data_IF_646952752264
#
_entry.id   IF_646952752264
#
_cell.length_a   1.000
_cell.length_b   1.000
_cell.length_c   1.000
_cell.angle_alpha   90.00
_cell.angle_beta   90.00
_cell.angle_gamma   90.00
#
_symmetry.space_group_name_H-M   'P 1'
#
loop_
_entity.id
_entity.type
_entity.pdbx_description
1 polymer ?
#
# COMPACT_ATOMS: atom_id res chain seq x y z
N UNK A 1 13.37 -3.10 20.93
CA UNK A 1 14.03 -1.94 19.09
C UNK A 1 13.31 -3.04 18.22
N UNK A 2 13.30 -4.14 18.27
CA UNK A 2 12.32 -4.78 17.22
C UNK A 2 10.66 -4.47 17.13
N UNK A 3 10.40 -4.10 18.13
CA UNK A 3 8.60 -3.41 18.42
C UNK A 3 8.36 -2.51 17.65
N UNK A 4 9.69 -1.10 17.81
CA UNK A 4 9.29 0.05 17.54
C UNK A 4 9.77 0.17 15.79
N UNK A 5 10.66 -0.75 15.15
CA UNK A 5 10.66 -0.78 13.56
C UNK A 5 9.13 -1.02 13.24
N UNK A 6 8.66 -2.47 13.73
CA UNK A 6 7.61 -2.72 13.47
C UNK A 6 6.61 -2.20 12.69
N UNK A 7 6.44 -1.10 14.03
CA UNK A 7 5.45 0.18 14.35
C UNK A 7 5.65 0.75 13.12
N UNK A 8 6.87 1.39 12.62
CA UNK A 8 7.32 2.58 11.77
C UNK A 8 7.58 1.71 10.51
N UNK A 9 7.02 0.33 10.10
CA UNK A 9 6.88 -0.03 8.98
C UNK A 9 5.42 -0.36 9.02
N UNK A 10 4.47 -0.08 9.46
CA UNK A 10 3.20 -0.01 10.00
C UNK A 10 3.00 -1.39 9.27
N UNK A 11 3.26 -2.98 9.25
CA UNK A 11 3.01 -4.39 9.30
C UNK A 11 1.48 -4.09 9.45
N UNK A 12 0.71 -3.72 10.76
CA UNK A 12 -0.37 -3.92 10.44
C UNK A 12 -1.31 -3.57 9.44
N UNK A 13 -0.54 -2.50 8.33
CA UNK A 13 -1.14 -1.96 7.21
C UNK A 13 -0.88 -3.08 6.03
N UNK A 14 -0.21 -4.19 6.30
CA UNK A 14 0.40 -5.16 4.83
C UNK A 14 -0.97 -5.98 4.96
N UNK A 15 -1.95 -6.01 5.28
CA UNK A 15 -3.53 -6.86 5.49
C UNK A 15 -3.63 -5.97 3.65
N UNK A 16 -3.41 -4.92 3.83
CA UNK A 16 -4.14 -4.21 2.51
C UNK A 16 -3.27 -5.22 1.15
N UNK A 17 -2.59 -5.65 1.20
CA UNK A 17 -1.61 -5.84 0.04
C UNK A 17 -2.01 -6.98 0.05
N UNK A 18 -2.97 -7.89 1.23
CA UNK A 18 -3.84 -9.52 0.18
C UNK A 18 -4.69 -8.62 -0.42
N UNK A 19 -4.51 -7.96 -1.12
CA UNK A 19 -5.53 -7.48 -2.99
C UNK A 19 -4.62 -7.64 -3.60
N UNK A 20 -3.18 -8.20 -3.86
CA UNK A 20 -2.46 -8.83 -4.84
C UNK A 20 -3.01 -10.25 -5.07
N UNK A 21 -3.63 -10.70 -4.00
CA UNK A 21 -3.69 -12.26 -3.66
C UNK A 21 -5.19 -12.90 -4.13
N UNK A 22 -6.12 -11.44 -4.40
CA UNK A 22 -7.05 -11.36 -5.13
C UNK A 22 -7.58 -12.00 -6.53
N UNK A 23 -6.48 -11.89 -7.30
CA UNK A 23 -6.38 -12.32 -9.13
C UNK A 23 -6.09 -14.20 -8.87
N UNK A 24 -5.34 -14.53 -7.91
CA UNK A 24 -4.90 -15.95 -7.99
C UNK A 24 -6.17 -16.44 -7.15
N UNK A 25 -6.81 -16.19 -6.27
CA UNK A 25 -8.49 -16.65 -5.82
C UNK A 25 -9.16 -16.67 -6.79
N UNK A 26 -9.53 -15.88 -7.15
CA UNK A 26 -10.09 -16.19 -8.81
C UNK A 26 -9.83 -17.08 -10.00
N UNK A 27 -8.57 -16.95 -9.90
CA UNK A 27 -8.46 -17.74 -11.25
C UNK A 27 -8.30 -18.82 -10.60
N UNK A 28 -8.17 -19.53 -9.21
CA UNK A 28 -8.51 -20.81 -8.93
C UNK A 28 -10.07 -21.42 -8.89
N UNK A 29 -11.12 -20.34 -8.70
CA UNK A 29 -12.29 -20.57 -8.68
C UNK A 29 -12.65 -20.69 -10.20
N UNK A 30 -12.16 -19.85 -11.69
CA UNK A 30 -12.39 -19.50 -12.65
C UNK A 30 -11.94 -20.71 -13.71
N UNK A 31 -12.86 -21.90 -13.98
CA UNK A 31 -12.74 -22.56 -15.19
C UNK A 31 -11.75 -21.87 -16.33
N UNK A 32 -12.33 -20.97 -16.84
CA UNK A 32 -11.48 -20.39 -18.03
C UNK A 32 -10.38 -19.94 -17.80
N UNK A 33 -9.73 -19.57 -16.89
CA UNK A 33 -8.55 -19.12 -16.54
C UNK A 33 -7.27 -20.34 -16.76
N UNK A 34 -5.99 -20.04 -17.33
CA UNK A 34 -4.60 -20.78 -17.54
C UNK A 34 -4.86 -21.74 -16.21
N UNK A 35 -4.44 -23.03 -16.33
CA UNK A 35 -3.99 -23.99 -15.68
C UNK A 35 -2.77 -23.47 -14.86
N UNK A 36 -1.62 -23.01 -15.63
CA UNK A 36 -0.74 -22.70 -15.10
C UNK A 36 -1.00 -21.42 -14.09
N UNK A 37 -1.79 -20.41 -14.29
CA UNK A 37 -2.21 -19.32 -13.38
C UNK A 37 -3.22 -19.60 -12.10
N UNK A 38 -3.69 -21.08 -12.06
CA UNK A 38 -4.00 -22.07 -10.78
C UNK A 38 -2.89 -22.49 -10.02
N UNK A 39 -1.69 -23.04 -10.32
CA UNK A 39 -1.14 -24.30 -10.14
C UNK A 39 -0.23 -23.10 -8.28
N UNK A 40 0.14 -24.16 -7.72
CA UNK A 40 1.06 -23.69 -6.60
C UNK A 40 2.57 -22.47 -6.56
N UNK A 41 2.64 -23.26 -8.23
CA UNK A 41 3.43 -22.09 -8.58
C UNK A 41 3.22 -20.41 -8.62
N UNK A 42 1.88 -20.54 -8.98
CA UNK A 42 1.73 -18.99 -9.21
C UNK A 42 0.90 -18.33 -7.65
N UNK A 43 0.76 -19.56 -7.05
CA UNK A 43 0.55 -19.39 -6.06
C UNK A 43 1.72 -18.36 -5.06
N UNK A 44 2.62 -18.65 -5.04
CA UNK A 44 4.12 -18.08 -4.67
C UNK A 44 4.42 -16.93 -5.35
N UNK A 45 4.29 -17.02 -6.52
CA UNK A 45 4.77 -16.15 -7.17
C UNK A 45 3.51 -14.51 -6.76
N UNK A 46 2.27 -14.76 -6.34
CA UNK A 46 1.25 -14.07 -5.78
C UNK A 46 1.80 -13.53 -4.78
N UNK A 47 2.53 -14.84 -3.39
CA UNK A 47 2.75 -14.03 -2.37
C UNK A 47 4.30 -13.23 -2.30
N UNK A 48 5.64 -13.67 -3.50
CA UNK A 48 6.04 -12.76 -3.48
C UNK A 48 5.98 -11.48 -4.11
N UNK A 49 4.88 -11.00 -5.03
CA UNK A 49 4.36 -9.75 -5.23
C UNK A 49 3.75 -9.14 -3.69
N UNK A 50 3.05 -10.21 -3.19
CA UNK A 50 2.13 -9.30 -2.25
C UNK A 50 3.59 -8.44 -1.14
N UNK A 51 4.61 -9.60 -0.86
CA UNK A 51 5.76 -9.18 -0.38
C UNK A 51 6.58 -8.08 -0.31
N UNK A 52 6.29 -7.96 -2.05
CA UNK A 52 7.08 -6.91 -2.73
C UNK A 52 6.08 -6.04 -3.12
N UNK A 53 5.03 -5.54 -2.18
CA UNK A 53 3.99 -4.39 -2.02
C UNK A 53 4.36 -3.95 -0.67
N UNK A 54 4.72 -5.10 0.53
CA UNK A 54 4.49 -4.45 1.40
C UNK A 54 6.12 -4.00 2.07
N UNK A 55 7.18 -4.47 1.22
CA UNK A 55 8.42 -3.97 1.35
C UNK A 55 8.16 -1.96 1.07
N UNK A 56 7.49 -2.26 -0.55
CA UNK A 56 7.67 -0.80 -0.78
C UNK A 56 6.68 0.33 -0.51
N UNK A 57 5.25 -0.60 0.12
CA UNK A 57 5.05 0.42 1.01
C UNK A 57 5.42 0.86 2.28
N UNK A 58 5.97 0.07 2.84
CA UNK A 58 6.74 0.51 4.28
C UNK A 58 8.06 1.08 4.00
N UNK A 59 8.61 1.22 2.89
CA UNK A 59 9.32 2.19 2.42
C UNK A 59 8.90 3.70 2.32
N UNK A 60 7.97 4.07 1.47
CA UNK A 60 6.90 4.41 1.39
C UNK A 60 6.47 5.37 2.97
N UNK A 61 5.79 4.67 3.73
CA UNK A 61 5.77 4.83 4.95
C UNK A 61 6.63 6.13 5.91
N UNK A 62 7.48 5.09 5.89
CA UNK A 62 9.33 6.00 6.47
C UNK A 62 9.38 7.05 5.57
N UNK A 63 9.51 7.20 4.58
CA UNK A 63 9.52 8.38 3.99
C UNK A 63 8.94 9.43 4.14
N UNK A 64 7.29 8.87 4.37
CA UNK A 64 6.16 9.89 4.91
C UNK A 64 6.36 10.47 5.98
N UNK A 65 6.21 9.54 6.84
CA UNK A 65 6.60 9.86 8.35
C UNK A 65 8.11 11.12 8.77
N UNK A 66 9.21 10.91 7.47
CA UNK A 66 10.72 11.64 8.18
C UNK A 66 9.86 13.18 6.71
N UNK A 67 9.48 12.68 6.06
CA UNK A 67 8.39 14.47 5.60
C UNK A 67 7.65 15.27 6.36
N UNK A 68 6.97 14.46 7.18
CA UNK A 68 5.93 14.87 7.83
C UNK A 68 6.60 15.06 9.65
N UNK A 69 7.67 15.04 9.51
CA UNK A 69 8.78 14.97 11.04
C UNK A 69 8.36 16.14 12.43
N UNK A 70 8.29 17.40 11.23
CA UNK A 70 8.29 18.69 12.27
C UNK A 70 6.60 18.92 12.39
N UNK A 71 5.70 19.20 11.76
CA UNK A 71 4.26 18.46 12.02
C UNK A 71 3.60 17.33 12.99
N UNK A 72 4.04 16.29 12.78
CA UNK A 72 3.95 14.99 13.35
C UNK A 72 4.19 15.25 14.75
N UNK A 73 5.21 15.90 15.38
CA UNK A 73 5.21 16.67 16.64
C UNK A 73 4.83 17.32 17.61
N UNK A 74 4.05 18.22 16.73
CA UNK A 74 2.97 18.76 16.74
C UNK A 74 1.77 18.75 17.29
N UNK A 75 1.46 17.46 16.93
CA UNK A 75 0.20 16.71 16.72
C UNK A 75 0.32 15.55 17.92
N UNK A 76 -1.10 15.66 18.82
CA UNK A 76 -1.64 14.94 19.97
C UNK A 76 -0.66 13.56 20.09
N UNK A 77 -1.34 12.87 18.90
CA UNK A 77 -1.58 11.50 18.42
C UNK A 77 -0.06 11.14 18.08
N UNK A 78 -0.04 11.83 16.81
CA UNK A 78 1.22 11.44 15.40
C UNK A 78 2.48 11.62 16.42
N UNK A 79 2.57 12.30 17.54
CA UNK A 79 4.18 12.86 18.26
C UNK A 79 4.54 11.38 18.84
N UNK A 80 3.53 10.15 18.79
CA UNK A 80 3.80 9.02 19.34
C UNK A 80 4.44 7.82 18.24
N UNK A 81 4.44 8.43 16.71
CA UNK A 81 4.75 7.38 15.93
C UNK A 81 6.66 7.28 16.11
N UNK A 82 7.14 6.72 15.59
CA UNK A 82 8.82 6.22 16.10
C UNK A 82 9.60 7.26 15.73
N UNK A 83 9.45 7.75 14.54
CA UNK A 83 10.26 9.10 13.46
C UNK A 83 9.92 10.12 14.73
N UNK A 84 8.81 10.78 14.48
CA UNK A 84 8.62 12.15 15.54
C UNK A 84 9.04 11.76 17.18
N UNK A 85 8.95 10.77 17.65
CA UNK A 85 9.41 10.75 19.04
C UNK A 85 11.09 10.27 19.20
N UNK A 86 11.60 10.56 17.68
CA UNK A 86 13.20 10.52 18.10
C UNK A 86 13.72 9.16 18.70
N UNK A 87 12.72 8.14 18.22
CA UNK A 87 13.00 6.70 18.57
C UNK A 87 14.05 6.01 17.74
N UNK A 88 13.60 6.80 16.28
CA UNK A 88 14.46 6.76 14.78
C UNK A 88 14.75 7.39 14.16
N UNK A 89 16.07 7.80 14.26
CA UNK A 89 16.62 8.88 13.60
C UNK A 89 16.45 9.15 11.90
N UNK A 90 15.88 10.06 11.72
CA UNK A 90 15.67 10.17 10.23
C UNK A 90 16.67 9.93 9.00
N UNK A 91 17.83 10.07 9.41
CA UNK A 91 19.37 8.96 8.64
C UNK A 91 18.58 7.60 8.61
N UNK A 92 18.35 7.44 10.02
CA UNK A 92 18.19 5.62 9.68
C UNK A 92 17.09 5.11 9.05
N UNK A 93 15.89 6.21 9.15
CA UNK A 93 14.29 6.11 8.89
C UNK A 93 14.62 5.85 6.92
N UNK A 94 15.57 6.40 6.53
CA UNK A 94 15.84 6.84 4.93
C UNK A 94 16.78 6.09 4.42
N UNK A 95 17.49 5.43 5.12
CA UNK A 95 18.62 4.58 4.74
C UNK A 95 17.58 2.90 4.68
N UNK A 96 16.97 2.89 5.40
CA UNK A 96 15.67 1.59 5.70
C UNK A 96 15.07 1.80 4.60
N UNK A 97 14.37 2.84 3.97
CA UNK A 97 13.57 3.19 3.26
C UNK A 97 14.25 2.33 1.88
N UNK A 98 15.34 3.23 1.83
CA UNK A 98 15.86 2.68 0.41
C UNK A 98 15.97 1.28 0.22
N UNK A 99 16.92 0.69 1.26
CA UNK A 99 16.92 -0.57 1.32
C UNK A 99 15.57 -1.54 1.38
N UNK A 100 14.52 -1.14 1.59
CA UNK A 100 13.09 -2.01 1.40
C UNK A 100 12.60 -1.46 0.22
N UNK A 101 12.38 -0.79 -0.07
CA UNK A 101 12.56 -0.55 -2.15
C UNK A 101 13.02 -1.02 -2.91
N UNK A 102 14.64 -1.18 -2.63
CA UNK A 102 15.45 -1.80 -3.34
C UNK A 102 15.04 -3.18 -3.14
N UNK A 103 14.62 -4.03 -2.31
CA UNK A 103 14.51 -5.44 -2.37
C UNK A 103 12.77 -5.86 -2.34
N UNK A 104 12.28 -4.32 -2.24
CA UNK A 104 10.99 -4.56 -2.87
C UNK A 104 10.71 -4.63 -4.16
N UNK A 105 11.54 -3.95 -4.84
CA UNK A 105 11.36 -3.91 -6.74
C UNK A 105 12.02 -4.87 -7.29
N UNK A 106 12.87 -5.98 -6.37
CA UNK A 106 14.17 -6.83 -7.32
C UNK A 106 13.24 -8.32 -7.14
N UNK A 107 12.39 -8.46 -6.85
CA UNK A 107 11.07 -9.46 -7.02
C UNK A 107 10.45 -9.55 -8.22
N UNK A 108 9.60 -8.28 -8.39
CA UNK A 108 9.49 -8.17 -9.77
C UNK A 108 10.32 -8.03 -11.16
N UNK A 109 11.33 -7.28 -10.67
CA UNK A 109 12.52 -7.51 -11.77
C UNK A 109 13.07 -8.76 -12.32
N UNK A 110 13.44 -9.69 -10.68
CA UNK A 110 13.93 -10.69 -11.31
C UNK A 110 12.41 -11.64 -12.28
N UNK A 111 11.61 -11.66 -11.78
CA UNK A 111 9.62 -12.16 -12.74
C UNK A 111 9.85 -11.38 -13.95
N UNK A 112 10.40 -10.40 -14.30
CA UNK A 112 10.41 -9.91 -15.80
C UNK A 112 11.99 -10.47 -16.54
N UNK A 113 13.02 -10.68 -15.93
CA UNK A 113 13.97 -11.14 -16.55
C UNK A 113 13.91 -12.83 -17.13
N UNK A 114 12.76 -13.41 -15.88
CA UNK A 114 12.67 -15.31 -16.73
C UNK A 114 11.14 -15.22 -17.43
N UNK A 115 10.07 -14.00 -17.03
CA UNK A 115 9.09 -14.36 -17.93
C UNK A 115 8.77 -12.71 -18.43
N UNK A 116 9.52 -12.00 -19.49
CA UNK A 116 9.23 -11.17 -20.12
C UNK A 116 7.66 -10.48 -20.42
N UNK A 117 6.77 -11.75 -20.91
CA UNK A 117 5.31 -10.78 -21.16
C UNK A 117 4.60 -10.46 -19.79
N UNK A 118 5.39 -10.83 -18.34
CA UNK A 118 4.94 -10.40 -17.55
C UNK A 118 5.74 -8.85 -16.90
N UNK A 119 5.87 -8.00 -17.71
CA UNK A 119 6.33 -6.51 -17.84
C UNK A 119 5.26 -5.77 -16.91
N UNK A 120 4.26 -5.93 -17.44
CA UNK A 120 2.91 -5.57 -16.22
C UNK A 120 3.14 -5.37 -14.99
N UNK A 121 3.32 -6.24 -14.15
CA UNK A 121 4.00 -6.63 -13.21
C UNK A 121 4.88 -5.73 -12.43
N UNK A 122 5.82 -5.48 -13.11
CA UNK A 122 6.94 -4.26 -12.67
C UNK A 122 6.09 -3.36 -13.17
N UNK A 123 5.70 -3.20 -14.04
CA UNK A 123 5.46 -1.77 -14.34
C UNK A 123 4.19 -1.06 -12.97
N UNK A 124 3.41 -2.04 -12.81
CA UNK A 124 1.99 -1.77 -11.99
C UNK A 124 2.97 -0.94 -10.38
N UNK A 125 4.13 -2.22 -10.23
CA UNK A 125 4.42 -1.84 -8.85
C UNK A 125 5.37 -0.53 -9.00
N UNK A 126 6.37 0.01 -10.09
CA UNK A 126 7.05 0.75 -10.46
C UNK A 126 5.22 2.36 -10.62
N UNK A 127 4.30 2.41 -11.05
CA UNK A 127 3.79 3.34 -11.35
C UNK A 127 2.59 3.46 -9.73
N UNK A 128 2.54 2.60 -9.33
CA UNK A 128 2.44 2.50 -7.71
C UNK A 128 3.34 3.53 -6.72
N UNK A 129 4.61 3.84 -6.70
CA UNK A 129 5.83 3.70 -6.38
C UNK A 129 5.88 5.62 -6.84
N UNK A 130 5.46 5.74 -8.04
CA UNK A 130 5.29 7.01 -8.58
C UNK A 130 4.41 8.11 -8.07
N UNK A 131 2.87 7.37 -7.81
CA UNK A 131 2.19 7.72 -7.06
C UNK A 131 1.97 8.05 -5.95
N UNK A 132 3.22 7.17 -4.94
CA UNK A 132 3.51 7.30 -3.93
C UNK A 132 4.35 8.90 -3.55
N UNK A 133 4.80 8.67 -4.19
CA UNK A 133 6.07 9.66 -4.61
C UNK A 133 5.36 11.20 -4.54
N UNK A 134 4.50 11.62 -5.67
CA UNK A 134 3.28 12.54 -5.71
C UNK A 134 2.30 12.48 -4.29
N UNK A 135 1.62 11.58 -3.64
CA UNK A 135 1.09 11.69 -2.65
C UNK A 135 1.94 12.10 -1.27
N UNK A 136 3.25 11.58 -1.13
CA UNK A 136 4.31 12.27 0.09
C UNK A 136 3.90 13.73 0.04
N UNK A 137 4.36 13.79 -1.08
CA UNK A 137 4.65 15.44 -1.68
C UNK A 137 3.49 16.63 -1.72
N UNK A 138 2.42 16.10 -2.40
CA UNK A 138 1.75 17.19 -2.89
C UNK A 138 0.04 16.41 -2.62
N UNK A 139 -0.26 15.20 -2.84
CA UNK A 139 -1.62 14.85 -3.18
C UNK A 139 -2.52 14.66 -1.99
N UNK A 140 -1.87 14.46 -0.70
CA UNK A 140 -2.14 14.38 0.56
C UNK A 140 -3.02 15.61 1.34
N UNK A 141 -2.54 16.72 0.84
CA UNK A 141 -3.30 17.55 1.27
C UNK A 141 -4.23 18.32 -0.14
N UNK A 142 -4.92 18.16 -1.00
CA UNK A 142 -5.72 18.18 -1.27
C UNK A 142 -6.80 17.19 -1.20
N UNK A 143 -8.22 17.67 -0.51
CA UNK A 143 -9.14 16.99 -0.24
C UNK A 143 -9.84 16.02 -1.33
N UNK A 144 -10.30 15.12 -0.96
CA UNK A 144 -10.61 13.85 -1.92
C UNK A 144 -9.96 12.76 -2.67
N UNK A 145 -8.50 14.18 -3.09
CA UNK A 145 -7.24 13.85 -3.81
C UNK A 145 -6.92 11.90 -2.91
N UNK A 146 -6.47 12.55 -1.84
CA UNK A 146 -6.12 11.08 -0.66
C UNK A 146 -6.84 10.10 -0.97
N UNK A 147 -8.21 10.34 -1.04
CA UNK A 147 -9.66 9.12 -1.22
C UNK A 147 -9.16 8.12 -2.07
N UNK A 148 -9.36 9.11 -3.58
CA UNK A 148 -8.28 8.31 -5.00
C UNK A 148 -7.48 7.79 -4.89
N UNK A 149 -5.85 8.31 -4.74
CA UNK A 149 -4.78 7.72 -4.49
C UNK A 149 -5.22 6.32 -3.56
N UNK A 150 -5.58 6.06 -2.38
CA UNK A 150 -5.79 5.23 -2.08
C UNK A 150 -6.58 3.52 -2.80
N UNK A 151 -7.79 4.01 -3.25
CA UNK A 151 -8.71 3.36 -4.50
C UNK A 151 -7.81 2.85 -5.01
N UNK A 152 -7.58 3.77 -5.79
CA UNK A 152 -6.23 3.29 -7.41
C UNK A 152 -5.17 2.98 -7.02
N UNK A 153 -4.60 2.59 -5.40
CA UNK A 153 -3.50 1.63 -4.92
C UNK A 153 -4.19 0.08 -4.68
N UNK A 154 -5.28 0.17 -4.46
CA UNK A 154 -5.97 -1.22 -4.44
C UNK A 154 -6.23 -1.93 -5.41
N UNK A 155 -6.63 -0.82 -6.57
CA UNK A 155 -6.59 -1.46 -8.26
C UNK A 155 -5.40 -1.92 -8.80
N UNK A 156 -4.55 -1.20 -8.54
CA UNK A 156 -3.29 -1.37 -8.91
C UNK A 156 -2.61 -2.70 -8.22
N UNK A 157 -2.59 -3.06 -6.91
CA UNK A 157 -2.12 -4.68 -6.48
C UNK A 157 -3.21 -5.85 -6.96
N UNK A 158 -4.13 -5.44 -7.38
CA UNK A 158 -4.73 -6.25 -8.40
C UNK A 158 -4.38 -6.49 -9.24
N UNK A 159 -4.30 -5.62 -10.05
CA UNK A 159 -3.67 -5.71 -11.44
C UNK A 159 -1.80 -6.50 -11.46
N UNK A 160 -1.45 -6.00 -10.23
CA UNK A 160 0.07 -6.49 -10.00
C UNK A 160 0.15 -8.11 -10.23
N UNK A 161 -1.17 -8.83 -8.98
CA UNK A 161 -1.18 -9.93 -8.37
C UNK A 161 -1.82 -10.61 -10.21
N UNK A 162 -2.73 -10.34 -11.07
CA UNK A 162 -3.14 -10.81 -11.91
C UNK A 162 -1.75 -10.65 -13.32
N UNK A 163 -1.35 -9.74 -13.28
CA UNK A 163 -0.16 -9.88 -13.96
C UNK A 163 1.28 -10.64 -13.78
N UNK A 164 1.15 -11.04 -12.29
CA UNK A 164 2.47 -11.66 -12.28
C UNK A 164 2.47 -13.09 -12.18
N UNK A 165 1.18 -14.03 -12.22
CA UNK A 165 0.36 -15.00 -12.50
C UNK A 165 -0.17 -15.06 -13.76
N UNK A 166 0.25 -14.46 -14.98
CA UNK A 166 -0.28 -14.15 -16.16
C UNK A 166 -2.07 -14.54 -16.27
N UNK A 167 -2.84 -14.30 -15.43
CA UNK A 167 -4.10 -14.23 -14.81
C UNK A 167 -4.51 -13.61 -16.01
N UNK A 168 -5.87 -13.74 -16.36
CA UNK A 168 -6.98 -12.86 -16.89
C UNK A 168 -7.61 -11.83 -16.06
N UNK A 169 -7.83 -10.73 -15.81
CA UNK A 169 -8.71 -9.86 -14.64
C UNK A 169 -9.66 -9.41 -15.34
N UNK A 170 -11.17 -10.14 -14.74
CA UNK A 170 -12.07 -8.93 -14.68
C UNK A 170 -12.53 -7.98 -14.63
N UNK A 171 -13.22 -7.04 -15.60
CA UNK A 171 -13.20 -5.76 -15.60
C UNK A 171 -13.95 -5.39 -14.19
N UNK A 172 -15.20 -6.29 -14.15
CA UNK A 172 -15.91 -6.07 -12.90
C UNK A 172 -15.39 -6.13 -11.52
N UNK A 173 -14.05 -6.64 -11.79
CA UNK A 173 -13.25 -7.13 -9.94
C UNK A 173 -12.48 -6.14 -9.81
N UNK A 174 -12.00 -4.90 -10.88
CA UNK A 174 -11.35 -4.03 -10.81
C UNK A 174 -12.49 -2.84 -9.98
N UNK A 175 -13.62 -2.80 -10.87
CA UNK A 175 -14.31 -2.06 -10.13
C UNK A 175 -15.14 -2.19 -9.09
N UNK A 176 -15.36 -3.80 -9.05
CA UNK A 176 -15.53 -3.54 -7.11
C UNK A 176 -14.32 -3.61 -6.32
N UNK A 177 -13.12 -4.02 -6.88
CA UNK A 177 -12.06 -3.85 -6.07
C UNK A 177 -12.06 -1.98 -5.73
N UNK A 178 -11.70 -1.01 -6.87
CA UNK A 178 -12.20 0.47 -6.27
C UNK A 178 -12.96 1.00 -5.84
N UNK A 179 -14.59 0.81 -6.15
CA UNK A 179 -15.35 0.85 -5.87
C UNK A 179 -15.97 0.81 -4.10
N UNK A 180 -15.21 -0.32 -3.65
CA UNK A 180 -14.86 -1.50 -2.15
C UNK A 180 -13.78 -0.20 -1.31
N UNK A 181 -12.69 0.30 -2.29
CA UNK A 181 -11.64 0.85 -1.59
C UNK A 181 -12.16 2.30 -1.53
N UNK A 182 -12.69 2.95 -2.39
CA UNK A 182 -13.23 3.76 -2.24
C UNK A 182 -13.90 4.04 -1.15
N UNK A 183 -15.35 3.33 -0.86
CA UNK A 183 -16.43 3.43 -0.03
C UNK A 183 -15.68 3.56 2.01
N UNK A 184 -14.93 2.47 1.76
CA UNK A 184 -14.01 2.20 3.10
C UNK A 184 -13.41 3.19 3.19
N UNK A 185 -12.65 4.00 2.15
CA UNK A 185 -11.43 5.15 2.79
C UNK A 185 -12.50 6.79 3.07
N UNK A 186 -13.76 6.79 2.25
CA UNK A 186 -14.97 7.57 2.51
C UNK A 186 -15.39 7.46 3.99
N UNK A 187 -15.70 6.20 4.25
CA UNK A 187 -16.25 6.08 5.30
C UNK A 187 -15.07 6.26 6.78
N UNK A 188 -13.92 6.12 6.61
CA UNK A 188 -13.24 6.46 7.46
C UNK A 188 -13.22 7.43 7.16
N UNK A 189 -12.54 8.72 6.61
CA UNK A 189 -12.92 10.23 6.51
C UNK A 189 -14.21 10.57 7.17
N UNK A 190 -15.25 10.42 6.76
CA UNK A 190 -16.27 10.56 7.73
C UNK A 190 -16.31 10.13 9.03
N UNK A 191 -16.26 9.64 9.41
CA UNK A 191 -15.78 9.16 10.83
C UNK A 191 -14.89 9.59 11.83
N UNK A 192 -13.55 10.48 10.99
CA UNK A 192 -12.47 10.96 11.49
C UNK A 192 -13.72 12.31 11.60
N UNK A 193 -14.08 13.27 10.91
CA UNK A 193 -14.58 14.35 10.64
C UNK A 193 -15.70 14.36 11.81
N UNK A 194 -16.49 13.32 12.09
CA UNK A 194 -17.63 13.04 13.21
C UNK A 194 -17.17 13.45 14.25
N UNK A 195 -15.96 12.50 14.51
CA UNK A 195 -15.50 12.07 16.13
C UNK A 195 -14.95 13.71 16.12
N UNK A 196 -14.15 14.07 15.73
CA UNK A 196 -13.58 15.63 15.32
C UNK A 196 -14.65 16.52 16.43
N UNK A 197 -15.58 16.47 15.45
CA UNK A 197 -17.17 17.46 15.01
C UNK A 197 -17.20 17.02 16.47
N UNK A 198 -17.42 16.18 17.64
CA UNK A 198 -18.38 15.48 18.95
C UNK A 198 -17.49 16.19 19.78
N UNK A 199 -15.96 15.96 19.40
CA UNK A 199 -14.75 16.41 20.88
C UNK A 199 -14.74 17.80 20.58
N UNK A 200 -15.09 18.53 19.71
CA UNK A 200 -14.84 20.28 20.12
C UNK A 200 -16.27 20.72 20.30
N UNK A 201 -17.37 20.05 20.34
CA UNK A 201 -18.81 20.32 20.93
C UNK A 201 -18.94 19.88 22.60
N UNK A 202 -18.13 18.65 23.12
CA UNK A 202 -17.70 18.15 23.85
C UNK A 202 -17.01 19.56 24.73
N UNK A 203 -15.94 20.22 23.90
CA UNK A 203 -15.04 21.01 24.73
C UNK A 203 -15.33 22.25 24.94
N UNK A 204 -16.16 22.95 24.19
CA UNK A 204 -17.28 24.35 24.60
C UNK A 204 -18.34 24.30 25.22
N UNK A 205 -18.58 22.94 25.76
CA UNK A 205 -19.90 23.14 26.65
C UNK A 205 -19.37 22.78 28.16
N UNK A 206 -17.93 23.47 28.76
CA UNK A 206 -17.21 23.93 29.68
C UNK A 206 -16.70 25.05 29.37
#
# INVERSE_FOLDING_TARGET
MVSIWLKALRVNQWTKNAAVMLAWFFSVADASQKELSRGFGSFMMAVGMAGAFCLVSSAFYLLNDVSDYESDRLHPQKRLRPIAANLISQVAAVKAALVLFACGVTFPSLVVMVYPSRTIAFGTIMLYSVIQCFYSGFLKHIPYVDVLVIAFGFVLRAIAGAAVIDAYISRWLLVCAFTLSLFLALSKRHHELVYHAGTRKALAGY
#
